data_IF_176654417152
#
_entry.id   IF_176654417152
#
_cell.length_a   1.000
_cell.length_b   1.000
_cell.length_c   1.000
_cell.angle_alpha   90.00
_cell.angle_beta   90.00
_cell.angle_gamma   90.00
#
_symmetry.space_group_name_H-M   'P 1'
#
loop_
_entity.id
_entity.type
_entity.pdbx_description
1 polymer ?
#
# COMPACT_ATOMS: atom_id res chain seq x y z
N UNK A 1 -6.05 -3.42 4.67
CA UNK A 1 -4.77 -4.05 4.45
C UNK A 1 -5.04 -4.11 2.75
N UNK A 2 -4.16 -2.64 1.86
CA UNK A 2 -3.52 -2.96 0.87
C UNK A 2 -2.51 -3.83 0.49
N UNK A 3 -2.22 -4.35 -0.40
CA UNK A 3 -1.17 -5.29 -1.11
C UNK A 3 -0.75 -5.22 -2.45
N UNK A 4 0.30 -4.65 -2.62
CA UNK A 4 1.13 -4.66 -4.16
C UNK A 4 2.22 -5.01 -4.15
N UNK A 5 2.81 -5.10 -5.44
CA UNK A 5 4.14 -6.29 -6.36
C UNK A 5 5.07 -4.32 -5.65
N UNK A 6 6.22 -4.67 -4.89
CA UNK A 6 7.33 -3.71 -5.55
C UNK A 6 8.32 -4.50 -5.79
N UNK A 7 9.11 -3.85 -6.43
CA UNK A 7 10.22 -4.59 -7.41
C UNK A 7 11.35 -3.28 -7.38
N UNK A 8 12.36 -4.23 -6.20
CA UNK A 8 13.38 -2.96 -5.83
C UNK A 8 14.43 -2.97 -6.92
N UNK A 9 14.26 -3.48 -7.80
CA UNK A 9 15.33 -3.16 -9.07
C UNK A 9 14.87 -2.37 -10.80
N UNK A 10 12.94 -2.14 -10.05
CA UNK A 10 12.50 -1.37 -10.67
C UNK A 10 12.53 0.24 -11.04
N UNK A 11 12.65 1.02 -11.47
CA UNK A 11 12.45 2.33 -11.60
C UNK A 11 10.62 2.80 -11.62
N UNK A 12 10.91 3.49 -10.35
CA UNK A 12 9.75 4.07 -10.24
C UNK A 12 9.95 5.89 -9.81
N UNK A 13 8.44 6.35 -10.27
CA UNK A 13 8.29 8.08 -10.29
C UNK A 13 8.72 8.35 -8.87
N UNK A 14 8.80 9.84 -8.47
CA UNK A 14 8.94 10.17 -7.44
C UNK A 14 9.98 9.82 -6.68
N UNK A 15 11.38 10.00 -6.66
CA UNK A 15 12.54 9.73 -6.44
C UNK A 15 12.79 8.30 -5.67
N UNK A 16 11.79 6.96 -6.88
CA UNK A 16 12.16 6.05 -6.49
C UNK A 16 10.90 5.51 -5.64
N UNK A 17 10.32 5.75 -5.11
CA UNK A 17 8.90 5.86 -4.42
C UNK A 17 7.89 4.67 -5.04
N UNK A 18 7.62 3.48 -4.53
CA UNK A 18 6.39 2.77 -4.62
C UNK A 18 5.04 3.10 -4.14
N UNK A 19 5.13 3.82 -2.67
CA UNK A 19 4.18 4.19 -1.95
C UNK A 19 4.21 5.52 -1.77
N UNK A 20 2.81 6.47 -1.22
CA UNK A 20 3.23 7.74 -0.98
C UNK A 20 1.78 7.51 0.06
N UNK A 21 2.30 8.13 1.18
CA UNK A 21 1.28 8.28 1.92
C UNK A 21 0.50 10.02 2.92
N UNK A 22 -0.61 10.47 2.88
CA UNK A 22 -0.79 11.78 2.67
C UNK A 22 -1.79 11.47 4.27
N UNK A 23 -1.73 12.63 5.25
CA UNK A 23 -2.19 12.25 6.47
C UNK A 23 -2.87 13.96 6.54
N UNK A 24 -4.29 13.49 6.61
CA UNK A 24 -4.87 14.74 6.44
C UNK A 24 -6.21 14.69 7.96
N UNK A 25 -6.53 15.72 8.42
CA UNK A 25 -7.27 15.63 9.90
C UNK A 25 -8.48 14.62 9.56
N UNK A 26 -9.53 14.78 8.37
CA UNK A 26 -10.36 13.98 8.26
C UNK A 26 -10.31 12.42 7.69
N UNK A 27 -8.89 12.48 6.58
CA UNK A 27 -8.82 11.14 5.93
C UNK A 27 -7.21 10.70 5.72
N UNK A 28 -7.32 9.43 5.56
CA UNK A 28 -5.95 9.14 5.03
C UNK A 28 -5.57 8.74 3.67
N UNK A 29 -4.34 8.95 3.11
CA UNK A 29 -4.84 8.81 1.78
C UNK A 29 -3.26 7.30 1.34
N UNK A 30 -3.83 6.60 0.92
CA UNK A 30 -2.34 5.35 0.51
C UNK A 30 -2.36 5.37 -0.85
N UNK A 31 -1.41 5.66 -1.69
CA UNK A 31 -1.31 5.48 -3.17
C UNK A 31 -0.11 4.96 -3.24
N UNK A 32 -0.40 3.52 -4.25
CA UNK A 32 0.56 2.64 -5.06
C UNK A 32 0.90 3.38 -6.15
N UNK A 33 2.50 2.99 -6.65
CA UNK A 33 2.61 3.88 -7.82
C UNK A 33 3.81 2.53 -8.57
N UNK A 34 2.61 1.73 -9.99
CA UNK A 34 3.77 1.59 -10.79
C UNK A 34 5.41 1.92 -10.61
N UNK A 35 5.82 0.58 -11.40
CA UNK A 35 7.20 1.39 -11.92
C UNK A 35 6.46 2.32 -13.26
N UNK A 36 7.80 2.66 -13.47
CA UNK A 36 7.61 3.35 -15.27
C UNK A 36 8.28 2.16 -16.42
N UNK A 37 6.96 2.00 -17.19
CA UNK A 37 7.33 1.37 -18.90
C UNK A 37 7.29 2.07 -19.37
N UNK A 38 8.23 1.80 -20.47
CA UNK A 38 8.13 2.17 -21.95
C UNK A 38 6.71 0.64 -22.49
N UNK A 39 5.58 2.04 -23.00
CA UNK A 39 4.31 0.88 -23.63
C UNK A 39 4.82 1.65 -25.13
N UNK A 40 4.62 0.52 -26.21
CA UNK A 40 4.54 0.59 -27.23
C UNK A 40 3.05 0.41 -27.91
N UNK A 41 3.08 1.08 -29.35
CA UNK A 41 1.52 0.23 -29.72
C UNK A 41 1.10 -0.70 -29.76
N UNK A 42 -0.26 -0.83 -28.81
CA UNK A 42 -0.92 -1.56 -28.75
C UNK A 42 -0.58 -3.06 -27.35
N UNK A 43 0.44 -2.55 -26.66
CA UNK A 43 1.04 -3.02 -25.66
C UNK A 43 -0.19 -2.49 -24.39
N UNK A 44 -0.14 -3.09 -23.22
CA UNK A 44 -0.83 -2.52 -21.93
C UNK A 44 0.49 -3.17 -21.01
N UNK A 45 0.20 -2.19 -19.94
CA UNK A 45 0.43 -2.51 -18.56
C UNK A 45 -0.44 -2.66 -17.60
N UNK A 46 -0.06 -3.57 -16.20
CA UNK A 46 -1.26 -3.93 -15.68
C UNK A 46 -0.69 -4.02 -14.33
N UNK A 47 -0.80 -2.78 -13.56
CA UNK A 47 -0.88 -2.42 -12.05
C UNK A 47 -1.99 -3.15 -11.10
N UNK A 48 -1.64 -3.66 -10.32
CA UNK A 48 -2.60 -4.56 -9.34
C UNK A 48 -2.71 -4.05 -7.92
N UNK A 49 -3.56 -4.10 -7.48
CA UNK A 49 -3.71 -3.91 -6.00
C UNK A 49 -4.59 -4.41 -5.10
N UNK A 50 -4.31 -5.37 -4.68
CA UNK A 50 -5.31 -6.00 -3.59
C UNK A 50 -5.79 -5.20 -2.12
N UNK A 51 -6.90 -5.26 -2.15
CA UNK A 51 -7.39 -4.19 -0.76
C UNK A 51 -8.90 -5.38 0.01
N UNK A 52 -8.27 -5.51 0.78
CA UNK A 52 -8.86 -5.95 2.02
C UNK A 52 -9.75 -4.98 3.14
N UNK A 53 -11.29 -5.29 2.98
CA UNK A 53 -11.41 -4.27 4.47
C UNK A 53 -11.78 -5.48 5.52
N UNK A 54 -11.64 -5.27 6.84
CA UNK A 54 -11.91 -6.23 8.10
C UNK A 54 -12.48 -5.54 8.84
N UNK A 55 -13.56 -6.32 9.92
CA UNK A 55 -14.06 -5.18 11.00
C UNK A 55 -13.37 -5.97 11.95
N UNK A 56 -13.35 -4.35 12.29
CA UNK A 56 -12.55 -4.43 13.92
C UNK A 56 -13.40 -3.90 15.45
N UNK A 57 -13.40 -4.59 15.96
CA UNK A 57 -14.08 -4.42 17.58
C UNK A 57 -13.28 -3.67 18.72
N UNK A 58 -12.26 -4.06 18.60
CA UNK A 58 -11.18 -2.88 19.61
C UNK A 58 -9.89 -2.45 18.76
N UNK A 59 -10.17 -0.99 18.96
CA UNK A 59 -9.05 -0.32 18.48
C UNK A 59 -7.74 -0.73 19.17
N UNK A 60 -6.69 -1.16 18.45
CA UNK A 60 -5.53 -1.05 18.86
C UNK A 60 -5.02 0.07 19.47
N UNK A 61 -3.93 -0.18 20.44
CA UNK A 61 -3.19 1.42 20.96
C UNK A 61 -2.25 1.50 18.88
N UNK A 62 -2.42 2.70 18.82
CA UNK A 62 -2.01 2.83 17.67
C UNK A 62 -0.26 3.55 18.30
N UNK A 63 0.15 3.83 19.21
CA UNK A 63 1.26 4.22 20.06
C UNK A 63 2.12 2.80 20.38
N UNK A 64 1.71 1.83 20.45
CA UNK A 64 2.06 0.11 21.04
C UNK A 64 2.51 -0.47 19.72
N UNK A 65 3.71 -0.72 19.67
CA UNK A 65 4.23 -1.43 18.15
C UNK A 65 3.45 -3.39 18.86
N UNK A 66 3.59 -3.64 20.23
CA UNK A 66 3.46 -5.26 20.02
C UNK A 66 2.24 -5.27 19.85
N UNK A 67 1.33 -4.07 20.35
CA UNK A 67 -0.14 -4.72 20.10
C UNK A 67 -0.53 -4.24 18.87
N UNK A 68 0.04 -3.77 17.71
CA UNK A 68 -0.12 -3.61 16.30
C UNK A 68 0.64 -5.03 15.86
N UNK A 69 1.43 -5.53 16.11
CA UNK A 69 2.01 -6.46 15.56
C UNK A 69 1.38 -7.51 16.30
N UNK A 70 0.24 -7.95 17.17
CA UNK A 70 -0.59 -9.10 17.54
C UNK A 70 -2.05 -8.75 16.61
N UNK A 71 -1.94 -7.97 16.29
CA UNK A 71 -3.60 -7.63 15.47
C UNK A 71 -2.93 -7.82 14.33
N UNK A 72 -1.92 -7.88 13.25
CA UNK A 72 -1.78 -8.14 11.98
C UNK A 72 -1.80 -9.76 12.27
N UNK A 73 -1.11 -10.59 13.27
CA UNK A 73 -1.12 -12.20 13.14
C UNK A 73 -2.35 -12.44 13.81
N UNK A 74 -3.39 -11.61 14.23
CA UNK A 74 -4.99 -12.33 14.74
C UNK A 74 -6.07 -11.71 12.89
N UNK A 75 -5.58 -11.55 11.98
CA UNK A 75 -6.36 -10.82 11.29
C UNK A 75 -5.70 -11.85 9.78
N UNK A 76 -7.08 -12.48 10.33
CA UNK A 76 -7.25 -13.87 8.94
C UNK A 76 -7.88 -13.39 7.70
#
# INVERSE_FOLDING_TARGET
>A
MKRYVHNPQAAYPDFGSSCEICLKKDFAELESLSPLYRVEPGETIRHVENISLSHTRNCLNPTDEDDIAHYFETLQ
#
